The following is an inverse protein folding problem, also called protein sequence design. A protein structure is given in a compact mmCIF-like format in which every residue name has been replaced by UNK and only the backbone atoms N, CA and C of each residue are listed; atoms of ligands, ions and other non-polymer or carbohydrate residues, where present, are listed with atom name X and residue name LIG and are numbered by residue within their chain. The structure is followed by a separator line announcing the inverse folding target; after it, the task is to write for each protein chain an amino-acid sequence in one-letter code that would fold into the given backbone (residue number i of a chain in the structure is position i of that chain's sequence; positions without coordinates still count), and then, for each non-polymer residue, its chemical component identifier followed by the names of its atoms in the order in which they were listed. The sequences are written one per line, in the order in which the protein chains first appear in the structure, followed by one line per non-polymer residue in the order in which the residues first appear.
data_IF_724544601273
#
_entry.id   IF_724544601273
#
_cell.length_a   1.000
_cell.length_b   1.000
_cell.length_c   1.000
_cell.angle_alpha   90.00
_cell.angle_beta   90.00
_cell.angle_gamma   90.00
#
_symmetry.space_group_name_H-M   'P 1'
#
loop_
_entity.id
_entity.type
_entity.pdbx_description
1 polymer ?
#
# COMPACT_ATOMS: atom_id res chain seq x y z
N UNK A 1 -7.75 15.54 17.49
CA UNK A 1 -8.24 14.56 16.43
C UNK A 1 -8.05 12.96 16.68
N UNK A 2 -7.10 12.16 16.65
CA UNK A 2 -6.77 10.74 16.55
C UNK A 2 -7.19 10.51 17.84
N UNK A 3 -6.96 10.81 19.16
CA UNK A 3 -8.00 9.85 20.09
C UNK A 3 -9.50 10.05 20.08
N UNK A 4 -9.74 10.51 19.27
CA UNK A 4 -11.41 10.75 18.80
C UNK A 4 -11.54 9.59 18.29
N UNK A 5 -11.00 9.82 17.03
CA UNK A 5 -10.98 8.20 15.99
C UNK A 5 -10.88 6.98 16.58
N UNK A 6 -9.94 6.69 17.44
CA UNK A 6 -9.85 5.60 18.22
C UNK A 6 -10.95 5.27 19.44
N UNK A 7 -11.04 6.72 19.69
CA UNK A 7 -11.81 5.88 20.57
C UNK A 7 -13.65 5.39 19.86
N UNK A 8 -13.78 6.21 18.75
CA UNK A 8 -14.74 6.11 17.76
C UNK A 8 -14.63 4.25 17.14
N UNK A 9 -13.60 4.20 16.77
CA UNK A 9 -13.16 2.99 16.64
C UNK A 9 -13.68 1.39 18.06
N UNK A 10 -12.92 2.25 18.63
CA UNK A 10 -13.39 1.31 20.07
C UNK A 10 -14.59 0.75 20.37
N UNK A 11 -15.72 1.86 19.64
CA UNK A 11 -16.85 1.33 20.22
C UNK A 11 -17.51 0.40 19.18
N UNK A 12 -16.96 0.94 17.86
CA UNK A 12 -18.07 -0.04 17.27
C UNK A 12 -16.77 -1.92 17.08
N UNK A 13 -15.91 -1.65 18.02
CA UNK A 13 -15.28 -2.97 18.54
C UNK A 13 -15.85 -3.71 19.10
N UNK A 14 -16.06 -2.84 20.31
CA UNK A 14 -17.15 -3.41 21.51
C UNK A 14 -17.84 -3.85 21.32
N UNK A 15 -18.89 -2.73 20.51
CA UNK A 15 -20.06 -3.85 19.98
C UNK A 15 -20.24 -4.76 18.95
N UNK A 16 -19.26 -5.00 18.40
CA UNK A 16 -18.70 -6.49 17.26
C UNK A 16 -18.83 -7.56 18.67
N UNK A 17 -18.23 -7.54 19.70
CA UNK A 17 -17.99 -8.54 20.85
C UNK A 17 -19.25 -8.39 21.58
N UNK A 18 -20.21 -7.50 21.93
CA UNK A 18 -21.13 -7.75 22.46
C UNK A 18 -22.50 -8.60 21.97
N UNK A 19 -22.40 -8.53 20.75
CA UNK A 19 -22.93 -9.23 19.75
C UNK A 19 -22.53 -10.62 19.00
N UNK A 20 -21.51 -10.88 19.58
CA UNK A 20 -20.45 -12.10 19.15
C UNK A 20 -20.24 -12.27 17.65
N UNK A 21 -20.38 -10.84 17.23
CA UNK A 21 -19.56 -10.84 15.81
C UNK A 21 -18.31 -10.69 15.53
N UNK A 22 -17.88 -10.44 16.60
CA UNK A 22 -16.19 -10.08 16.43
C UNK A 22 -15.52 -10.92 15.98
N UNK A 23 -15.97 -12.13 16.24
CA UNK A 23 -14.76 -13.54 15.91
C UNK A 23 -14.43 -13.57 14.31
N UNK A 24 -16.01 -13.54 13.71
CA UNK A 24 -16.54 -13.75 12.33
C UNK A 24 -16.19 -12.40 11.63
N UNK A 25 -15.91 -11.25 11.89
CA UNK A 25 -15.99 -9.94 11.31
C UNK A 25 -14.40 -9.82 10.84
N UNK A 26 -14.36 -9.23 9.49
CA UNK A 26 -13.12 -8.75 9.19
C UNK A 26 -13.29 -7.49 9.32
N UNK A 27 -11.89 -6.66 10.21
CA UNK A 27 -12.05 -5.18 10.62
C UNK A 27 -10.65 -4.99 9.87
N UNK A 28 -10.65 -3.85 8.72
CA UNK A 28 -9.63 -3.25 7.86
C UNK A 28 -10.33 -1.84 8.41
N UNK A 29 -8.56 -1.01 8.95
CA UNK A 29 -8.05 0.01 9.69
C UNK A 29 -7.03 0.82 8.74
N UNK A 30 -7.33 2.19 7.98
CA UNK A 30 -5.92 2.35 6.82
C UNK A 30 -6.42 3.55 6.43
N UNK A 31 -5.65 4.60 5.99
CA UNK A 31 -5.94 5.99 5.88
C UNK A 31 -6.03 5.86 4.13
N UNK A 32 -6.76 7.11 3.65
CA UNK A 32 -6.67 7.35 2.38
C UNK A 32 -5.51 7.89 1.30
N UNK A 33 -4.80 8.64 1.97
CA UNK A 33 -3.23 8.73 1.74
C UNK A 33 -1.97 8.87 2.87
N UNK A 34 -1.22 9.83 2.80
CA UNK A 34 0.10 10.30 3.65
C UNK A 34 -0.62 11.52 4.17
N UNK A 35 -0.38 11.98 5.62
CA UNK A 35 -0.71 13.10 6.28
C UNK A 35 -0.39 14.45 5.58
N UNK A 36 -0.92 15.21 5.59
CA UNK A 36 -0.74 16.49 4.74
C UNK A 36 0.30 17.22 6.29
N UNK A 37 1.32 16.87 6.29
CA UNK A 37 1.91 17.84 7.35
C UNK A 37 1.87 19.29 7.57
N UNK A 38 1.99 20.10 6.62
CA UNK A 38 1.86 21.51 6.55
C UNK A 38 0.22 21.99 7.41
N UNK A 39 -0.71 20.59 7.02
CA UNK A 39 -2.21 21.62 7.66
C UNK A 39 -2.58 20.99 8.68
N UNK A 40 -2.18 19.50 9.16
CA UNK A 40 -2.54 19.49 10.67
C UNK A 40 -1.68 18.71 11.47
N UNK A 41 -0.58 19.07 11.19
CA UNK A 41 1.01 18.77 11.92
C UNK A 41 0.78 16.94 11.79
N UNK A 42 0.12 16.42 10.97
CA UNK A 42 0.85 14.99 10.98
C UNK A 42 2.41 14.71 10.41
N UNK A 43 2.78 13.92 11.20
CA UNK A 43 3.91 13.01 10.88
C UNK A 43 3.96 11.56 10.46
N UNK A 44 4.78 11.80 9.34
CA UNK A 44 5.01 10.60 8.47
C UNK A 44 6.46 9.58 8.88
N UNK A 45 7.09 10.10 10.29
CA UNK A 45 8.23 10.02 10.19
C UNK A 45 8.66 7.99 10.28
N UNK A 46 9.44 7.66 9.37
CA UNK A 46 10.54 7.64 9.19
C UNK A 46 10.10 7.93 7.74
N UNK A 47 9.12 8.11 6.75
CA UNK A 47 9.09 8.04 5.27
C UNK A 47 9.33 10.10 5.15
N UNK A 48 9.55 10.05 4.21
CA UNK A 48 9.56 11.43 3.04
C UNK A 48 8.45 11.67 2.62
N UNK A 49 8.21 13.49 2.46
CA UNK A 49 7.23 13.55 1.80
C UNK A 49 5.75 13.24 2.69
N UNK A 50 4.61 13.49 2.23
CA UNK A 50 3.58 13.87 2.25
C UNK A 50 2.34 13.90 1.67
N UNK A 51 0.95 14.18 1.55
CA UNK A 51 -0.16 13.81 0.91
C UNK A 51 -0.10 14.88 0.11
N UNK A 52 -0.10 14.25 -1.32
CA UNK A 52 -0.36 14.98 -2.95
C UNK A 52 1.22 14.79 -3.56
N UNK A 53 2.34 14.41 -2.80
CA UNK A 53 3.34 13.63 -3.51
C UNK A 53 3.42 11.88 -3.66
N UNK A 54 4.39 11.64 -4.12
CA UNK A 54 4.42 9.71 -4.44
C UNK A 54 5.62 9.85 -3.79
N UNK A 55 6.71 10.49 -3.04
CA UNK A 55 7.03 9.85 -1.85
C UNK A 55 6.49 9.07 -0.72
N UNK A 56 7.06 8.02 -0.10
CA UNK A 56 6.46 7.22 0.35
C UNK A 56 5.63 7.69 1.59
N UNK A 57 5.77 8.65 2.03
CA UNK A 57 5.45 9.25 3.13
C UNK A 57 3.99 10.22 2.66
N UNK A 58 4.07 9.88 1.44
CA UNK A 58 2.55 10.09 0.39
C UNK A 58 1.65 8.91 -0.03
N UNK A 59 2.05 7.90 0.36
CA UNK A 59 1.34 6.84 -0.24
C UNK A 59 1.49 5.21 0.41
N UNK A 60 2.25 5.27 1.12
CA UNK A 60 2.28 4.06 2.23
C UNK A 60 1.61 4.73 3.58
N UNK A 61 0.73 3.91 3.45
CA UNK A 61 -0.33 4.43 4.91
C UNK A 61 -0.22 3.10 6.18
N UNK A 62 -0.47 3.54 7.14
CA UNK A 62 -0.73 2.20 8.35
C UNK A 62 -2.24 1.18 7.44
N UNK A 63 -1.64 0.00 7.80
CA UNK A 63 -2.66 -0.93 7.19
C UNK A 63 -3.02 -2.07 8.06
N UNK A 64 -4.14 -2.33 8.81
CA UNK A 64 -4.42 -3.19 9.98
C UNK A 64 -5.08 -3.99 9.47
N UNK A 65 -5.04 -5.38 9.08
CA UNK A 65 -6.72 -6.19 8.56
C UNK A 65 -6.57 -6.95 10.23
N UNK A 66 -7.75 -7.63 10.78
CA UNK A 66 -8.51 -8.46 11.84
C UNK A 66 -9.53 -9.22 11.40
N UNK A 67 -9.43 -10.52 11.32
CA UNK A 67 -10.33 -11.57 11.09
C UNK A 67 -9.84 -12.98 12.65
N UNK A 68 -10.08 -12.87 13.30
CA UNK A 68 -9.93 -13.72 14.57
C UNK A 68 -9.97 -15.23 14.24
N UNK A 69 -11.01 -15.62 13.37
CA UNK A 69 -11.23 -16.70 13.00
C UNK A 69 -9.94 -17.33 12.07
N UNK A 70 -9.60 -16.21 10.69
CA UNK A 70 -8.83 -16.74 9.74
C UNK A 70 -7.51 -15.89 9.55
N UNK A 71 -7.08 -14.76 10.63
CA UNK A 71 -6.01 -14.42 10.49
C UNK A 71 -5.40 -14.50 11.81
N UNK A 72 -3.66 -15.17 12.06
CA UNK A 72 -3.18 -15.06 12.63
C UNK A 72 -2.90 -13.57 13.99
N UNK A 73 -2.99 -14.22 15.39
CA UNK A 73 -3.09 -12.64 15.83
C UNK A 73 -1.63 -12.68 15.79
N UNK A 74 -1.46 -11.10 16.00
CA UNK A 74 0.22 -10.70 16.16
C UNK A 74 0.82 -10.82 15.52
N UNK A 75 0.71 -11.16 14.03
CA UNK A 75 1.29 -11.21 12.48
C UNK A 75 1.91 -9.73 12.29
N UNK A 76 2.69 -9.87 11.22
CA UNK A 76 2.87 -8.71 10.28
C UNK A 76 3.38 -9.22 9.20
N UNK A 77 3.25 -8.44 8.02
CA UNK A 77 2.95 -8.83 6.70
C UNK A 77 3.78 -8.08 5.55
N UNK A 78 5.33 -7.91 5.32
CA UNK A 78 5.87 -7.06 5.18
C UNK A 78 5.99 -6.92 3.41
N UNK A 79 5.84 -7.48 2.45
CA UNK A 79 5.32 -7.35 1.19
C UNK A 79 4.01 -6.40 0.90
N UNK A 80 4.50 -5.52 -0.27
CA UNK A 80 4.13 -4.65 -0.92
C UNK A 80 2.38 -5.31 -0.89
N UNK A 81 1.18 -4.71 -0.70
CA UNK A 81 -0.23 -4.83 -0.59
C UNK A 81 -0.55 -3.21 -1.28
N UNK A 82 -2.05 -3.37 -1.85
CA UNK A 82 -2.58 -2.05 -2.42
C UNK A 82 -4.01 -2.15 -1.81
N UNK A 83 -5.15 -0.78 -1.57
CA UNK A 83 -6.00 -0.74 -1.66
C UNK A 83 -6.98 -1.33 -2.25
N UNK A 84 -6.26 -1.33 -3.89
CA UNK A 84 -7.34 -1.98 -4.72
C UNK A 84 -6.95 -3.69 -3.94
N UNK A 85 -6.77 -4.20 -3.37
CA UNK A 85 -6.28 -5.88 -2.88
C UNK A 85 -7.53 -5.63 -1.99
N UNK A 86 -8.45 -5.24 -1.40
CA UNK A 86 -9.60 -5.28 -0.34
C UNK A 86 -10.62 -5.68 -1.27
N UNK A 87 -10.96 -4.97 -2.75
CA UNK A 87 -12.41 -5.66 -3.70
C UNK A 87 -12.09 -6.93 -3.72
N UNK A 88 -11.43 -7.88 -3.97
CA UNK A 88 -10.83 -9.26 -3.95
C UNK A 88 -10.50 -10.11 -3.05
N UNK A 89 -10.34 -9.51 -2.31
CA UNK A 89 -10.36 -9.84 -0.69
C UNK A 89 -11.45 -10.33 -0.05
N UNK A 90 -12.44 -9.22 0.08
CA UNK A 90 -13.67 -8.75 0.53
C UNK A 90 -14.29 -10.14 -0.37
N UNK A 91 -14.34 -10.01 -1.59
CA UNK A 91 -15.22 -11.06 -2.33
C UNK A 91 -14.63 -12.38 -2.18
N UNK A 92 -13.37 -12.69 -2.15
CA UNK A 92 -13.20 -14.15 -1.75
C UNK A 92 -13.61 -14.45 -0.33
N UNK A 93 -13.45 -13.74 0.66
CA UNK A 93 -13.78 -14.19 2.00
C UNK A 93 -15.95 -14.23 2.01
N UNK A 94 -16.10 -13.33 1.01
CA UNK A 94 -18.27 -13.22 0.94
C UNK A 94 -18.35 -14.88 0.25
N UNK A 95 -17.12 -15.64 -0.23
CA UNK A 95 -17.90 -16.98 -0.86
C UNK A 95 -17.90 -16.81 -2.52
N UNK A 96 -17.18 -15.55 -3.16
CA UNK A 96 -17.22 -14.93 -4.33
C UNK A 96 -15.75 -15.66 -4.94
N UNK A 97 -16.39 -15.85 -6.53
CA UNK A 97 -14.72 -16.43 -7.10
C UNK A 97 -14.34 -15.37 -7.65
N UNK A 98 -13.08 -15.01 -7.33
CA UNK A 98 -12.34 -14.24 -7.70
C UNK A 98 -11.85 -14.05 -9.35
N UNK A 99 -11.71 -15.60 -10.08
CA UNK A 99 -11.87 -15.56 -10.78
C UNK A 99 -12.25 -14.76 -12.09
N UNK A 100 -13.73 -14.22 -11.98
CA UNK A 100 -14.63 -13.87 -12.25
C UNK A 100 -14.76 -12.22 -12.38
N UNK A 101 -13.76 -11.85 -11.58
CA UNK A 101 -13.55 -10.07 -11.46
C UNK A 101 -12.53 -9.99 -12.68
N UNK A 102 -12.63 -9.53 -13.65
CA UNK A 102 -12.40 -9.08 -14.70
C UNK A 102 -12.02 -7.19 -14.40
N UNK A 103 -11.16 -6.97 -15.52
CA UNK A 103 -10.82 -5.72 -15.12
C UNK A 103 -10.41 -5.15 -13.52
N UNK A 104 -9.95 -6.09 -12.54
CA UNK A 104 -9.47 -5.73 -11.22
C UNK A 104 -7.82 -5.69 -11.14
N UNK A 105 -7.21 -4.69 -10.78
CA UNK A 105 -5.45 -4.81 -10.70
C UNK A 105 -5.02 -5.07 -9.34
N UNK A 106 -6.15 -5.45 -8.22
CA UNK A 106 -5.76 -5.81 -6.92
C UNK A 106 -5.88 -7.29 -7.15
N UNK A 107 -5.51 -7.83 -5.70
CA UNK A 107 -5.61 -9.60 -6.05
C UNK A 107 -6.23 -9.92 -4.41
N UNK A 108 -6.32 -11.14 -4.37
CA UNK A 108 -7.04 -11.96 -3.22
C UNK A 108 -5.47 -11.78 -1.80
N UNK A 109 -5.45 -11.56 -0.72
CA UNK A 109 -3.97 -11.07 -0.07
C UNK A 109 -4.38 -12.39 0.89
N UNK A 110 -5.81 -13.59 0.94
CA UNK A 110 -5.40 -14.28 1.84
C UNK A 110 -4.39 -15.60 1.64
N UNK A 111 -4.14 -16.01 0.30
CA UNK A 111 -2.95 -16.96 0.10
C UNK A 111 -2.13 -16.71 0.52
N UNK A 112 -1.65 -15.09 1.01
CA UNK A 112 -0.52 -14.59 1.03
C UNK A 112 -0.05 -14.57 2.41
N UNK A 113 -1.22 -13.51 3.29
CA UNK A 113 -0.91 -13.35 4.30
C UNK A 113 -1.24 -14.96 5.59
N UNK A 114 -1.62 -15.72 4.97
CA UNK A 114 -1.76 -17.09 5.20
C UNK A 114 -0.32 -18.09 5.15
N UNK A 115 0.33 -17.68 4.41
CA UNK A 115 1.39 -18.22 4.26
C UNK A 115 1.37 -19.58 2.91
N UNK A 116 0.43 -19.59 2.32
CA UNK A 116 -0.24 -20.45 1.42
C UNK A 116 1.00 -19.96 0.10
N UNK A 117 0.70 -18.66 -0.19
CA UNK A 117 1.88 -18.65 -1.28
C UNK A 117 3.04 -17.19 -0.92
N UNK A 118 3.32 -17.70 -0.92
CA UNK A 118 4.90 -17.17 -0.34
C UNK A 118 5.73 -16.01 -1.17
N UNK A 119 4.88 -15.53 -2.29
CA UNK A 119 5.55 -14.62 -3.28
C UNK A 119 4.90 -13.56 -3.08
N UNK A 120 5.53 -12.11 -3.94
CA UNK A 120 4.60 -11.01 -3.53
C UNK A 120 3.22 -11.07 -4.31
N UNK A 121 2.36 -9.99 -3.59
CA UNK A 121 0.92 -9.91 -4.29
C UNK A 121 1.47 -9.35 -5.51
N UNK A 122 2.06 -7.84 -5.37
CA UNK A 122 2.83 -7.39 -6.52
C UNK A 122 3.83 -7.47 -6.84
N UNK A 123 4.13 -7.46 -7.79
CA UNK A 123 6.09 -7.30 -8.19
C UNK A 123 6.07 -5.86 -8.77
N UNK A 124 5.00 -5.24 -9.18
CA UNK A 124 5.31 -4.02 -9.98
C UNK A 124 3.65 -2.90 -9.13
N UNK A 125 4.38 -1.44 -9.19
CA UNK A 125 2.81 -0.90 -8.01
C UNK A 125 2.68 0.25 -9.20
N UNK A 126 2.07 1.20 -9.07
CA UNK A 126 1.95 2.32 -10.38
C UNK A 126 1.26 3.31 -9.83
N UNK A 127 1.73 4.49 -9.54
CA UNK A 127 0.67 6.13 -9.41
C UNK A 127 1.62 6.90 -11.07
N UNK A 128 0.15 7.65 -11.26
CA UNK A 128 0.33 8.98 -11.88
C UNK A 128 -0.74 9.94 -11.46
N UNK A 129 -0.16 10.89 -11.46
CA UNK A 129 -1.26 12.37 -11.46
C UNK A 129 -0.31 13.26 -12.18
N UNK A 130 -0.97 12.79 -13.69
CA UNK A 130 -0.30 13.90 -14.83
C UNK A 130 1.16 13.66 -14.89
N UNK A 131 1.85 14.50 -15.24
CA UNK A 131 3.31 14.08 -15.23
C UNK A 131 4.13 13.77 -14.15
N UNK A 132 3.94 13.78 -12.94
CA UNK A 132 4.64 13.42 -11.91
C UNK A 132 3.76 11.52 -11.71
N UNK A 133 4.59 10.76 -11.63
CA UNK A 133 4.54 9.45 -11.43
C UNK A 133 5.12 8.54 -10.08
N UNK A 134 4.83 7.50 -9.74
CA UNK A 134 5.50 6.75 -9.37
C UNK A 134 5.80 4.91 -9.68
N UNK A 135 6.51 4.58 -9.66
CA UNK A 135 7.10 3.03 -10.37
C UNK A 135 7.55 2.00 -9.16
N UNK A 136 6.95 1.42 -9.03
CA UNK A 136 7.96 -0.05 -7.86
C UNK A 136 7.99 -1.03 -8.34
N UNK A 137 8.88 -1.22 -8.42
CA UNK A 137 9.68 -2.96 -8.84
C UNK A 137 10.19 -3.71 -8.47
N UNK A 138 9.72 -5.00 -7.41
CA UNK A 138 10.10 -5.01 -5.89
C UNK A 138 10.21 -4.15 -4.98
N UNK A 139 11.82 -3.65 -4.61
CA UNK A 139 11.80 -2.57 -3.97
C UNK A 139 12.61 -1.40 -4.47
N UNK A 140 12.30 -1.40 -5.74
CA UNK A 140 13.14 -0.10 -6.74
C UNK A 140 12.12 0.49 -6.99
N UNK A 141 12.57 1.87 -6.55
CA UNK A 141 11.23 2.88 -6.22
C UNK A 141 11.60 3.96 -7.55
N UNK A 142 11.25 4.31 -8.55
CA UNK A 142 11.68 5.28 -9.66
C UNK A 142 10.43 6.65 -9.04
N UNK A 143 11.07 7.59 -8.99
CA UNK A 143 9.71 8.73 -9.15
C UNK A 143 10.25 10.02 -10.32
N UNK A 144 8.82 10.16 -11.09
CA UNK A 144 9.19 10.92 -12.21
C UNK A 144 8.55 12.67 -11.76
N UNK A 145 8.83 13.26 -12.00
CA UNK A 145 8.67 14.75 -11.90
C UNK A 145 8.57 15.44 -13.22
N UNK A 146 7.80 16.59 -13.26
CA UNK A 146 7.70 17.68 -14.49
C UNK A 146 8.95 18.52 -14.30
N UNK A 147 9.64 18.43 -13.28
CA UNK A 147 10.60 19.84 -12.89
C UNK A 147 12.01 19.39 -13.08
N UNK A 148 12.27 18.32 -12.40
CA UNK A 148 13.60 17.99 -12.80
C UNK A 148 13.88 16.31 -13.43
N UNK A 149 14.73 15.90 -13.32
CA UNK A 149 15.18 14.38 -13.56
C UNK A 149 14.64 13.62 -12.68
N UNK A 150 14.19 12.05 -12.94
CA UNK A 150 13.80 11.23 -12.60
C UNK A 150 14.51 10.94 -11.57
N UNK A 151 13.90 10.33 -10.38
CA UNK A 151 15.05 9.71 -9.03
C UNK A 151 15.13 8.48 -8.67
N UNK A 152 15.97 7.05 -8.36
CA UNK A 152 15.62 6.03 -8.21
C UNK A 152 16.27 5.57 -6.67
N UNK A 153 15.43 4.94 -5.97
CA UNK A 153 15.62 4.83 -4.77
C UNK A 153 15.60 2.84 -4.57
N UNK A 154 16.20 2.40 -3.56
CA UNK A 154 15.68 0.78 -2.86
C UNK A 154 15.19 1.00 -1.93
N UNK A 155 13.85 0.99 -1.22
CA UNK A 155 13.46 1.49 -0.59
C UNK A 155 13.54 0.47 0.26
N UNK A 156 13.64 -1.07 -0.17
CA UNK A 156 14.39 -1.87 1.66
C UNK A 156 15.26 -1.47 1.90
N UNK A 157 16.50 -0.64 1.42
CA UNK A 157 17.49 -0.06 2.34
C UNK A 157 17.49 1.54 2.75
N UNK A 158 16.46 2.27 2.15
CA UNK A 158 16.16 3.85 2.35
C UNK A 158 15.38 3.97 2.20
N UNK A 159 14.53 3.75 3.16
CA UNK A 159 12.64 4.28 3.57
C UNK A 159 12.40 5.09 3.79
N UNK A 160 13.01 6.20 3.61
CA UNK A 160 13.56 7.44 3.68
C UNK A 160 13.32 8.63 2.53
N UNK A 161 14.26 7.79 0.95
CA UNK A 161 14.27 7.99 -0.06
C UNK A 161 14.99 8.86 -0.32
N UNK A 162 16.17 8.90 0.97
CA UNK A 162 17.28 9.94 1.21
C UNK A 162 18.61 10.17 -0.25
N UNK A 163 18.87 8.47 -0.56
CA UNK A 163 19.59 8.52 -1.77
C UNK A 163 19.14 8.26 -2.73
N UNK A 164 19.61 9.24 -4.22
CA UNK A 164 19.24 9.18 -5.05
C UNK A 164 19.89 8.25 -5.45
N UNK A 165 19.52 6.77 -6.47
CA UNK A 165 20.79 5.82 -6.97
C UNK A 165 20.65 6.41 -8.53
N UNK A 166 19.97 7.04 -8.97
CA UNK A 166 20.05 6.92 -10.36
C UNK A 166 21.36 7.41 -11.23
N UNK A 167 21.89 7.75 -10.91
CA UNK A 167 23.57 8.01 -11.38
C UNK A 167 24.07 7.16 -11.15
N UNK A 168 24.46 5.98 -10.28
CA UNK A 168 24.59 4.78 -9.97
C UNK A 168 24.22 3.66 -10.72
N UNK A 169 23.07 3.76 -10.95
CA UNK A 169 22.16 2.62 -11.68
C UNK A 169 21.51 2.83 -12.84
N UNK A 170 22.30 3.84 -14.01
CA UNK A 170 21.59 4.32 -15.18
C UNK A 170 20.48 3.32 -16.28
N UNK A 171 20.81 2.10 -16.30
CA UNK A 171 20.50 1.29 -16.80
C UNK A 171 19.16 0.51 -16.25
N UNK A 172 19.14 0.28 -14.68
CA UNK A 172 18.09 -0.01 -13.90
C UNK A 172 17.02 1.77 -14.43
N UNK A 173 17.09 2.75 -14.06
CA UNK A 173 16.50 3.79 -14.14
C UNK A 173 15.69 4.01 -15.86
N UNK A 174 16.73 3.43 -16.39
CA UNK A 174 16.13 3.44 -18.21
C UNK A 174 14.93 2.33 -17.90
N UNK A 175 15.45 1.13 -17.42
CA UNK A 175 14.40 0.01 -17.92
C UNK A 175 13.16 0.23 -16.73
N UNK A 176 13.09 0.95 -15.88
CA UNK A 176 11.59 1.37 -14.69
C UNK A 176 11.11 2.19 -15.20
N UNK A 177 11.93 3.47 -16.38
CA UNK A 177 11.09 4.46 -17.17
C UNK A 177 10.20 3.35 -17.92
N UNK A 178 11.19 2.99 -19.24
CA UNK A 178 10.03 1.98 -20.14
C UNK A 178 9.28 1.19 -19.63
N UNK A 179 9.43 0.53 -18.75
CA UNK A 179 8.19 -0.16 -17.96
C UNK A 179 6.91 0.57 -17.77
N UNK A 180 7.12 1.39 -17.10
CA UNK A 180 6.46 2.43 -16.64
C UNK A 180 5.72 2.89 -17.84
N UNK A 181 6.39 3.75 -18.90
CA UNK A 181 5.62 3.68 -20.02
C UNK A 181 4.50 3.15 -21.02
N UNK A 182 5.21 1.72 -21.06
CA UNK A 182 4.36 0.62 -21.38
C UNK A 182 3.50 0.46 -20.61
N UNK A 183 3.57 0.00 -19.33
CA UNK A 183 2.45 -0.51 -18.32
C UNK A 183 1.71 0.75 -18.08
N UNK A 184 1.44 1.95 -18.42
CA UNK A 184 0.80 3.41 -17.84
C UNK A 184 -0.02 3.21 -18.99
N UNK A 185 0.01 2.54 -20.53
CA UNK A 185 -0.96 2.50 -21.66
C UNK A 185 -1.46 1.52 -21.89
N UNK A 186 -1.77 0.34 -20.79
CA UNK A 186 -2.41 -0.73 -20.76
C UNK A 186 -3.60 0.15 -19.36
#
# INVERSE_FOLDING_TARGET
MTLALDRACGNVIDRLKELDLYENTIIVFTNDNGGPSDKNASINTPLSGTKSNYLEGGIRVPFVMSWPKHIKKNSTYNYPVSTFDLLPTFYAAAGGNTDVLKDVDGVNLFPFIQGQNENRPHQALFWKKENRAAYRDGDWKLIRFPDRPAMLFDIATDTAEEYNLANKYPERLEKCIKTYLIGSLL
#
